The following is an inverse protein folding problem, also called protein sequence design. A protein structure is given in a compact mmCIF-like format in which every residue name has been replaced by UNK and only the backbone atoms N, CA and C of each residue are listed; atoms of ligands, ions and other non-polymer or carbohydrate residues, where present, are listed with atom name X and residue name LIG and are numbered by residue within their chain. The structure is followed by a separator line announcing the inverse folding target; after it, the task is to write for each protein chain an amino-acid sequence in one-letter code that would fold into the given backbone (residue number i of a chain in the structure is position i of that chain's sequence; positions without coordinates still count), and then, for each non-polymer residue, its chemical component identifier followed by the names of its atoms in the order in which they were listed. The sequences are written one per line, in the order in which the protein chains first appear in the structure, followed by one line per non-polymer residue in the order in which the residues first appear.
data_IF_566719543144
#
_entry.id   IF_566719543144
#
_cell.length_a   1.000
_cell.length_b   1.000
_cell.length_c   1.000
_cell.angle_alpha   90.00
_cell.angle_beta   90.00
_cell.angle_gamma   90.00
#
_symmetry.space_group_name_H-M   'P 1'
#
loop_
_entity.id
_entity.type
_entity.pdbx_description
1 polymer ?
#
# COMPACT_ATOMS: atom_id res chain seq x y z
N UNK A 1 21.63 -3.96 9.88
CA UNK A 1 22.61 -4.24 9.25
C UNK A 1 23.75 -3.19 9.24
N UNK A 2 24.79 -3.79 8.33
CA UNK A 2 25.82 -2.52 8.41
C UNK A 2 26.32 -1.77 7.35
N UNK A 3 25.37 -2.20 6.27
CA UNK A 3 25.20 -1.16 5.11
C UNK A 3 23.39 -1.01 5.01
N UNK A 4 23.13 0.05 4.42
CA UNK A 4 21.87 0.36 3.89
C UNK A 4 21.35 -0.70 3.23
N UNK A 5 19.78 -0.47 2.80
CA UNK A 5 19.09 -1.61 1.42
C UNK A 5 19.53 -0.40 0.79
N UNK A 6 20.07 0.87 0.64
CA UNK A 6 20.07 1.66 -0.91
C UNK A 6 21.78 1.14 -1.44
N UNK A 7 22.35 0.91 -0.61
CA UNK A 7 23.88 0.29 -0.45
C UNK A 7 23.81 -0.80 -1.08
N UNK A 8 23.35 -1.47 -0.73
CA UNK A 8 23.04 -2.96 -0.62
C UNK A 8 22.51 -3.43 -1.83
N UNK A 9 21.77 -2.28 -2.86
CA UNK A 9 20.57 -2.71 -3.66
C UNK A 9 21.67 -1.84 -4.72
N UNK A 10 22.41 -0.77 -4.56
CA UNK A 10 23.24 -0.13 -5.85
C UNK A 10 24.32 -0.84 -5.77
N UNK A 11 24.86 -1.13 -5.16
CA UNK A 11 26.22 -2.27 -5.47
C UNK A 11 26.17 -3.51 -6.11
N UNK A 12 24.62 -3.52 -6.19
CA UNK A 12 24.70 -5.48 -6.45
C UNK A 12 24.73 -6.61 -5.14
N UNK A 13 24.73 -6.14 -4.34
CA UNK A 13 25.13 -6.95 -2.81
C UNK A 13 24.10 -7.84 -2.79
N UNK A 14 23.40 -7.88 -3.53
CA UNK A 14 22.12 -9.21 -3.07
C UNK A 14 21.70 -10.33 -3.69
N UNK A 15 21.38 -11.27 -3.67
CA UNK A 15 20.83 -12.75 -4.76
C UNK A 15 19.93 -12.38 -5.85
N UNK A 16 21.00 -12.42 -6.78
CA UNK A 16 20.27 -12.35 -8.17
C UNK A 16 18.86 -12.99 -8.41
N UNK A 17 17.50 -12.34 -8.21
CA UNK A 17 16.39 -13.46 -8.12
C UNK A 17 15.28 -12.49 -8.99
N UNK A 18 14.73 -12.88 -9.74
CA UNK A 18 13.52 -11.98 -10.22
C UNK A 18 12.66 -11.71 -9.16
N UNK A 19 11.71 -10.63 -9.28
CA UNK A 19 10.67 -10.03 -8.49
C UNK A 19 9.81 -9.43 -9.26
N UNK A 20 8.44 -9.82 -8.59
CA UNK A 20 7.41 -8.70 -9.17
C UNK A 20 7.18 -7.71 -8.15
N UNK A 21 7.00 -6.44 -7.68
CA UNK A 21 6.87 -5.45 -7.31
C UNK A 21 5.80 -4.67 -7.76
N UNK A 22 4.92 -3.43 -7.23
CA UNK A 22 4.05 -2.59 -7.20
C UNK A 22 3.72 -1.73 -6.32
N UNK A 23 2.76 -1.15 -6.74
CA UNK A 23 1.91 -0.20 -6.21
C UNK A 23 0.24 -0.32 -6.33
N UNK A 24 -0.81 0.89 -5.86
CA UNK A 24 -2.06 0.82 -5.90
C UNK A 24 -2.55 2.09 -6.56
N UNK A 25 -2.98 2.65 -7.05
CA UNK A 25 -3.64 4.31 -7.97
C UNK A 25 -3.55 5.23 -6.38
N UNK A 26 -3.96 4.88 -5.38
CA UNK A 26 -4.26 5.69 -4.38
C UNK A 26 -3.79 5.05 -2.92
N UNK A 27 -2.46 4.41 -2.82
CA UNK A 27 -1.52 4.67 -2.01
C UNK A 27 -1.55 5.29 -0.57
N UNK A 28 -1.81 6.53 -0.69
CA UNK A 28 -2.07 7.19 0.20
C UNK A 28 -3.42 6.66 1.23
N UNK A 29 -4.21 6.28 0.76
CA UNK A 29 -5.15 5.66 1.28
C UNK A 29 -4.84 5.47 2.87
N UNK A 30 -3.64 4.72 2.98
CA UNK A 30 -2.68 3.61 3.90
C UNK A 30 -2.71 4.87 4.95
N UNK A 31 -2.61 6.39 4.84
CA UNK A 31 -2.86 7.11 6.01
C UNK A 31 -3.95 7.73 6.06
N UNK A 32 -5.45 7.35 5.81
CA UNK A 32 -6.74 7.82 6.32
C UNK A 32 -7.32 7.62 7.73
N UNK A 33 -6.54 6.63 8.51
CA UNK A 33 -6.49 6.79 9.79
C UNK A 33 -5.86 8.28 10.57
N UNK A 34 -4.64 8.39 9.82
CA UNK A 34 -4.29 9.96 10.87
C UNK A 34 -4.86 10.90 9.73
N UNK A 35 -5.41 10.61 8.70
CA UNK A 35 -6.42 12.04 8.43
C UNK A 35 -7.68 11.68 9.12
N UNK A 36 -8.05 11.39 9.41
CA UNK A 36 -9.61 11.30 10.55
C UNK A 36 -9.52 11.37 11.55
N UNK A 37 -8.69 10.63 12.66
CA UNK A 37 -8.21 10.40 14.15
C UNK A 37 -7.30 11.44 14.56
N UNK A 38 -6.40 11.49 13.79
CA UNK A 38 -4.87 12.22 14.22
C UNK A 38 -4.97 13.87 13.31
N UNK A 39 -5.90 14.12 13.17
CA UNK A 39 -6.09 16.06 12.79
C UNK A 39 -4.29 16.04 11.80
N UNK A 40 -4.48 15.02 11.29
CA UNK A 40 -3.34 15.17 10.01
C UNK A 40 -3.38 16.38 8.92
N UNK A 41 -4.65 17.14 8.31
CA UNK A 41 -4.78 17.56 7.69
C UNK A 41 -4.83 18.90 8.36
N UNK A 42 -5.14 19.38 9.60
CA UNK A 42 -4.76 21.29 10.28
C UNK A 42 -2.96 20.99 10.46
N UNK A 43 -3.00 19.63 10.84
CA UNK A 43 -1.19 19.79 11.09
C UNK A 43 -0.40 19.81 9.96
N UNK A 44 -0.94 19.31 8.66
CA UNK A 44 -0.21 20.00 7.70
C UNK A 44 -0.62 21.07 7.23
N UNK A 45 -1.25 21.55 7.48
CA UNK A 45 -1.99 23.16 6.97
C UNK A 45 -1.52 24.24 7.83
N UNK A 46 -0.90 23.70 9.52
CA UNK A 46 -0.12 24.63 9.90
C UNK A 46 1.00 24.64 9.72
N UNK A 47 2.01 23.67 9.51
CA UNK A 47 3.31 23.01 9.60
C UNK A 47 3.67 21.79 8.47
N UNK A 48 3.43 22.61 7.38
CA UNK A 48 3.94 21.12 6.25
C UNK A 48 5.29 20.66 6.49
N UNK A 49 6.29 21.37 6.84
CA UNK A 49 7.52 21.14 6.72
C UNK A 49 7.95 19.85 7.29
N UNK A 50 6.59 19.56 8.47
CA UNK A 50 7.21 18.75 9.54
C UNK A 50 6.12 17.15 9.15
N UNK A 51 6.07 17.35 7.29
CA UNK A 51 5.58 16.35 6.57
C UNK A 51 6.41 15.72 5.63
N UNK A 52 7.59 16.59 5.92
CA UNK A 52 8.96 16.30 4.95
C UNK A 52 9.07 14.96 4.93
N UNK A 53 10.02 13.98 4.10
CA UNK A 53 10.31 12.65 4.32
C UNK A 53 11.69 13.08 5.30
N UNK A 54 11.90 11.68 6.00
CA UNK A 54 13.16 11.37 7.35
C UNK A 54 13.93 11.00 6.60
N UNK A 55 14.03 10.62 5.17
CA UNK A 55 14.93 10.55 4.30
C UNK A 55 15.72 11.58 3.58
N UNK A 56 15.66 12.90 3.69
CA UNK A 56 15.49 14.41 3.14
C UNK A 56 16.76 15.20 4.19
N UNK A 57 17.94 15.31 3.79
CA UNK A 57 18.97 16.42 4.68
C UNK A 57 18.84 17.54 3.82
N UNK A 58 18.96 18.51 4.85
CA UNK A 58 19.14 20.30 4.88
C UNK A 58 20.35 20.76 5.54
N UNK A 59 20.94 21.67 5.12
CA UNK A 59 21.82 21.79 5.00
C UNK A 59 21.84 23.49 5.83
N UNK A 60 20.36 23.96 6.09
CA UNK A 60 19.97 25.01 6.47
C UNK A 60 18.31 25.06 6.87
N UNK A 61 17.71 25.51 7.76
CA UNK A 61 16.21 25.79 7.57
C UNK A 61 15.36 26.80 6.71
N UNK A 62 15.96 27.49 6.21
CA UNK A 62 15.67 28.49 5.06
C UNK A 62 15.85 27.18 3.39
N UNK A 63 16.45 26.24 3.49
CA UNK A 63 16.52 25.24 2.41
C UNK A 63 15.22 24.25 2.82
N UNK A 64 15.36 23.99 3.93
CA UNK A 64 14.06 23.28 4.60
C UNK A 64 12.49 23.35 4.12
N UNK A 65 12.19 25.06 4.11
CA UNK A 65 11.33 25.57 4.04
C UNK A 65 10.89 26.07 2.55
N UNK A 66 12.15 26.23 1.78
CA UNK A 66 11.63 26.14 0.11
C UNK A 66 11.52 24.82 -0.34
N UNK A 67 12.15 23.63 -0.18
CA UNK A 67 11.89 22.21 0.05
C UNK A 67 10.45 21.95 -0.22
N UNK A 68 10.21 22.28 1.32
CA UNK A 68 8.59 22.22 1.88
C UNK A 68 7.71 22.78 0.89
N UNK A 69 8.31 24.05 0.74
CA UNK A 69 6.96 24.90 0.01
C UNK A 69 7.00 24.59 -1.23
N UNK A 70 8.22 23.92 -2.31
CA UNK A 70 8.44 23.26 -3.55
C UNK A 70 7.33 21.95 -3.85
N UNK A 71 7.20 21.29 -2.40
CA UNK A 71 6.78 20.18 -2.55
C UNK A 71 5.08 20.36 -1.83
N UNK A 72 4.68 21.24 -1.72
CA UNK A 72 3.57 21.81 -1.42
C UNK A 72 3.05 22.86 -2.45
N UNK A 73 3.54 23.36 -3.31
CA UNK A 73 2.90 23.82 -4.52
C UNK A 73 2.70 22.83 -5.58
N UNK A 74 3.60 21.59 -5.60
CA UNK A 74 3.43 20.80 -6.46
C UNK A 74 2.18 19.83 -6.27
N UNK A 75 1.98 19.32 -4.91
CA UNK A 75 0.69 19.25 -4.65
C UNK A 75 -0.75 19.79 -4.66
N UNK A 76 -0.26 20.53 -3.64
CA UNK A 76 -1.76 21.45 -3.18
C UNK A 76 -1.60 23.07 -4.03
N UNK A 77 -1.08 23.19 -5.15
CA UNK A 77 -1.30 24.43 -5.43
C UNK A 77 -0.95 25.73 -4.54
N UNK A 78 -0.39 25.36 -3.58
CA UNK A 78 -0.16 26.71 -2.71
C UNK A 78 -1.62 26.70 -1.81
N UNK A 79 -2.65 26.36 -2.51
CA UNK A 79 -4.35 25.93 -1.40
C UNK A 79 -3.89 25.97 0.13
N UNK A 80 -4.83 26.04 0.50
CA UNK A 80 -5.37 25.84 2.36
C UNK A 80 -5.73 23.97 1.94
N UNK A 81 -4.51 23.77 2.85
CA UNK A 81 -5.15 22.00 2.65
C UNK A 81 -6.14 21.96 3.77
N UNK A 82 -7.45 21.24 3.43
CA UNK A 82 -8.43 20.71 3.82
C UNK A 82 -9.28 19.78 3.01
N UNK A 83 -10.86 19.47 3.75
CA UNK A 83 -11.17 18.34 2.99
C UNK A 83 -11.22 18.60 1.56
N UNK A 84 -11.25 19.91 0.94
CA UNK A 84 -11.76 20.19 -0.28
C UNK A 84 -10.48 19.59 -1.11
N UNK A 85 -9.49 19.65 -1.14
CA UNK A 85 -8.38 18.81 -1.50
C UNK A 85 -7.89 17.25 -0.74
N UNK A 86 -8.73 16.82 -0.54
CA UNK A 86 -8.43 15.34 0.20
C UNK A 86 -7.97 14.59 -0.70
N UNK A 87 -8.10 14.49 -2.32
CA UNK A 87 -7.09 13.78 -2.95
C UNK A 87 -5.65 14.42 -3.61
N UNK A 88 -5.14 15.33 -3.41
CA UNK A 88 -4.13 16.14 -3.14
C UNK A 88 -3.44 15.63 -1.97
N UNK A 89 -3.86 15.62 -0.55
CA UNK A 89 -3.40 14.44 0.38
C UNK A 89 -2.77 12.84 0.16
N UNK A 90 -4.07 12.55 -0.69
CA UNK A 90 -3.96 10.84 -0.68
C UNK A 90 -2.83 11.19 -1.91
N UNK A 91 -2.53 11.48 -2.64
CA UNK A 91 -1.39 12.04 -3.48
C UNK A 91 0.35 12.34 -3.37
N UNK A 92 0.36 12.95 -2.44
CA UNK A 92 1.11 13.02 -1.65
C UNK A 92 1.70 11.98 -0.70
N UNK A 93 0.95 11.76 0.14
CA UNK A 93 1.38 10.31 1.17
C UNK A 93 1.47 9.17 -0.19
N UNK A 94 0.33 8.77 -0.99
CA UNK A 94 0.93 7.66 -1.70
C UNK A 94 1.64 7.49 -2.34
N UNK A 95 2.38 8.61 -2.73
CA UNK A 95 3.94 8.92 -4.00
C UNK A 95 5.05 9.00 -2.48
N UNK A 96 4.80 9.60 -1.79
CA UNK A 96 6.21 10.10 -0.74
C UNK A 96 6.11 8.44 0.06
N UNK A 97 5.40 7.51 0.07
CA UNK A 97 5.80 6.41 1.09
C UNK A 97 5.71 5.28 -0.27
N UNK A 98 5.10 5.17 -0.92
CA UNK A 98 5.14 3.77 -1.92
C UNK A 98 5.82 3.90 -3.32
N UNK A 99 5.15 5.07 -4.28
CA UNK A 99 4.96 4.48 -4.96
C UNK A 99 6.67 5.45 -5.99
N UNK A 100 7.22 6.70 -5.11
CA UNK A 100 8.40 6.94 -5.58
C UNK A 100 9.41 5.82 -5.43
N UNK A 101 9.55 5.29 -4.11
CA UNK A 101 10.45 4.24 -3.27
C UNK A 101 10.38 2.96 -4.28
N UNK A 102 8.67 2.60 -4.89
CA UNK A 102 8.77 1.52 -5.74
C UNK A 102 9.58 1.88 -6.90
N UNK A 103 9.22 2.84 -7.67
CA UNK A 103 10.13 2.89 -8.91
C UNK A 103 11.82 3.42 -8.86
N UNK A 104 11.72 3.73 -7.85
CA UNK A 104 13.61 4.29 -7.76
C UNK A 104 14.15 2.81 -7.41
N UNK A 105 13.51 1.93 -6.54
CA UNK A 105 14.08 0.92 -6.34
C UNK A 105 14.19 -0.21 -7.73
N UNK A 106 12.67 -0.38 -8.31
CA UNK A 106 12.65 -0.97 -9.54
C UNK A 106 13.96 -0.43 -10.52
N UNK A 107 14.25 1.40 -10.13
CA UNK A 107 15.14 0.93 -11.18
C UNK A 107 16.55 1.30 -10.77
N UNK A 108 16.68 0.76 -9.30
CA UNK A 108 18.53 0.64 -9.04
C UNK A 108 18.69 -0.68 -9.63
N UNK A 109 16.97 -1.75 -8.83
CA UNK A 109 17.69 -3.43 -9.30
C UNK A 109 17.80 -3.15 -10.39
N UNK A 110 17.27 -2.68 -11.77
CA UNK A 110 17.43 -3.11 -13.31
C UNK A 110 18.76 -2.26 -13.47
N UNK A 111 19.26 -1.84 -12.80
CA UNK A 111 20.64 -1.28 -13.44
C UNK A 111 21.85 -2.10 -12.27
N UNK A 112 21.56 -2.46 -11.17
CA UNK A 112 22.29 -3.51 -10.60
C UNK A 112 22.33 -4.97 -10.58
N UNK A 113 21.24 -5.57 -10.87
CA UNK A 113 20.77 -7.08 -11.02
C UNK A 113 20.52 -7.47 -12.25
N UNK A 114 20.86 -8.76 -12.96
CA UNK A 114 20.72 -9.42 -14.41
C UNK A 114 19.84 -10.15 -14.06
N UNK A 115 18.75 -10.20 -12.72
CA UNK A 115 17.52 -11.07 -12.81
C UNK A 115 16.42 -10.36 -13.07
N UNK A 116 15.11 -10.48 -13.61
CA UNK A 116 14.14 -9.53 -14.51
C UNK A 116 13.44 -8.74 -13.32
N UNK A 117 12.90 -7.60 -13.61
CA UNK A 117 12.28 -7.05 -12.16
C UNK A 117 10.20 -6.86 -12.93
N UNK A 118 9.58 -7.19 -12.34
CA UNK A 118 8.39 -6.77 -12.95
C UNK A 118 7.45 -6.06 -12.32
N UNK A 119 7.32 -4.50 -12.83
CA UNK A 119 6.71 -3.75 -12.06
C UNK A 119 5.09 -3.25 -12.10
N UNK A 120 4.28 -3.83 -11.80
CA UNK A 120 2.44 -3.16 -11.89
C UNK A 120 2.02 -1.93 -11.16
N UNK A 121 1.15 -1.38 -12.07
CA UNK A 121 0.41 -0.98 -10.80
C UNK A 121 -1.26 -1.29 -11.05
N UNK A 122 -2.02 -1.73 -9.96
CA UNK A 122 -3.64 -1.58 -9.57
C UNK A 122 -4.31 -1.01 -9.63
N UNK A 123 -5.02 -0.97 -10.23
CA UNK A 123 -6.47 0.73 -10.33
C UNK A 123 -8.00 0.29 -10.48
N UNK A 124 -8.14 -1.22 -10.19
CA UNK A 124 -9.17 -2.19 -10.05
C UNK A 124 -9.70 -1.85 -8.75
N UNK A 125 -11.17 -0.96 -8.74
CA UNK A 125 -11.55 -1.23 -7.80
C UNK A 125 -13.37 -2.07 -8.12
N UNK A 126 -13.66 -2.86 -7.04
CA UNK A 126 -14.47 -3.68 -7.03
C UNK A 126 -14.84 -4.43 -5.74
N UNK A 127 -15.47 -5.64 -5.73
CA UNK A 127 -15.99 -6.07 -4.36
C UNK A 127 -14.76 -7.09 -3.93
N UNK A 128 -14.10 -7.61 -4.47
CA UNK A 128 -13.31 -8.24 -3.86
C UNK A 128 -12.23 -7.31 -2.66
N UNK A 129 -12.18 -6.41 -3.52
CA UNK A 129 -10.91 -5.49 -2.23
C UNK A 129 -11.60 -4.99 -0.92
N UNK A 130 -10.88 -4.57 0.10
CA UNK A 130 -11.17 -4.58 1.31
C UNK A 130 -11.75 -3.26 1.08
N UNK A 131 -13.09 -2.93 1.05
CA UNK A 131 -14.22 -1.47 1.29
C UNK A 131 -12.96 -0.32 2.21
N UNK A 132 -12.43 0.75 1.39
CA UNK A 132 -12.15 1.52 2.15
C UNK A 132 -13.17 2.54 2.63
N UNK A 133 -13.59 2.41 3.90
CA UNK A 133 -14.94 2.89 4.18
C UNK A 133 -14.77 4.44 5.11
N UNK A 134 -13.99 5.63 4.61
CA UNK A 134 -13.30 6.94 5.01
C UNK A 134 -14.32 7.70 4.10
N UNK A 135 -13.84 9.25 4.55
CA UNK A 135 -14.42 10.36 3.94
C UNK A 135 -13.58 10.73 2.92
N UNK A 136 -13.16 9.32 2.47
CA UNK A 136 -12.35 10.33 1.10
C UNK A 136 -13.36 9.20 -0.01
N UNK A 137 -13.15 9.94 -0.96
CA UNK A 137 -14.07 9.60 -2.43
C UNK A 137 -12.76 9.26 -3.50
N UNK A 138 -12.36 7.42 -2.84
CA UNK A 138 -11.06 7.36 -3.83
C UNK A 138 -12.23 6.06 -5.01
N UNK A 139 -12.17 6.72 -6.22
CA UNK A 139 -12.91 5.92 -7.50
C UNK A 139 -11.91 4.93 -8.12
N UNK A 140 -10.83 4.70 -7.56
CA UNK A 140 -9.87 3.61 -8.14
C UNK A 140 -9.00 2.92 -6.75
N UNK A 141 -8.53 1.68 -6.77
CA UNK A 141 -7.61 1.11 -5.47
C UNK A 141 -7.14 1.43 -4.97
N UNK A 142 -7.60 1.30 -3.58
CA UNK A 142 -6.72 1.92 -2.06
C UNK A 142 -6.01 0.73 -1.60
N UNK A 143 -5.12 1.18 -1.35
CA UNK A 143 -4.07 0.53 -0.52
C UNK A 143 -4.66 -0.86 0.19
N UNK A 144 -3.98 -2.00 -0.53
CA UNK A 144 -4.18 -3.60 0.05
C UNK A 144 -5.34 -3.70 -0.95
N UNK A 145 -6.10 -3.29 -1.29
CA UNK A 145 -7.28 -3.59 -2.20
C UNK A 145 -6.90 -4.66 -3.25
N UNK A 146 -6.17 -4.30 -3.82
CA UNK A 146 -5.14 -5.61 -5.15
C UNK A 146 -5.61 -6.98 -4.06
N UNK A 147 -4.97 -7.47 -2.85
CA UNK A 147 -4.77 -8.65 -2.00
C UNK A 147 -5.97 -9.31 -2.16
N UNK A 148 -7.23 -8.64 -2.07
CA UNK A 148 -8.74 -9.09 -2.38
C UNK A 148 -8.79 -9.96 -3.57
N UNK A 149 -7.54 -9.11 -4.55
CA UNK A 149 -8.14 -10.38 -5.84
C UNK A 149 -6.99 -11.49 -5.66
N UNK A 150 -5.97 -11.51 -5.18
CA UNK A 150 -4.65 -12.59 -4.61
C UNK A 150 -5.69 -13.57 -3.97
N UNK A 151 -6.29 -13.11 -2.56
CA UNK A 151 -6.67 -13.91 -1.47
C UNK A 151 -7.90 -13.90 -1.37
N UNK A 152 -8.67 -14.07 -2.40
CA UNK A 152 -10.47 -13.86 -2.62
C UNK A 152 -11.30 -15.00 -1.36
N UNK A 153 -11.59 -14.30 -0.39
CA UNK A 153 -12.86 -14.80 0.73
C UNK A 153 -13.45 -14.98 -0.51
N UNK A 154 -13.85 -16.16 -0.86
CA UNK A 154 -15.03 -16.76 -1.73
C UNK A 154 -16.22 -17.35 -0.63
N UNK A 155 -16.33 -17.28 0.42
CA UNK A 155 -17.11 -17.39 1.59
C UNK A 155 -17.91 -16.42 1.91
N UNK A 156 -18.10 -15.28 1.50
CA UNK A 156 -18.69 -13.95 1.73
C UNK A 156 -20.01 -14.31 1.41
N UNK A 157 -21.23 -13.42 1.67
CA UNK A 157 -22.82 -13.98 1.17
C UNK A 157 -22.53 -12.58 0.14
N UNK A 158 -21.47 -12.03 -0.16
CA UNK A 158 -21.87 -10.76 -1.21
C UNK A 158 -21.64 -11.07 -2.37
N UNK A 159 -22.71 -10.25 -3.43
CA UNK A 159 -22.18 -10.48 -4.52
C UNK A 159 -20.96 -10.43 -5.58
N UNK A 160 -20.34 -11.08 -5.58
CA UNK A 160 -18.94 -11.00 -6.76
C UNK A 160 -19.53 -10.81 -8.32
N UNK A 161 -19.13 -9.73 -8.99
CA UNK A 161 -19.14 -9.81 -9.99
C UNK A 161 -17.86 -10.55 -10.93
N UNK A 162 -18.36 -10.93 -12.40
CA UNK A 162 -18.10 -11.86 -13.05
C UNK A 162 -16.71 -10.98 -13.63
N UNK A 163 -16.82 -9.68 -13.23
CA UNK A 163 -15.43 -8.72 -13.79
C UNK A 163 -14.40 -9.11 -12.90
N UNK A 164 -14.86 -8.90 -11.51
CA UNK A 164 -14.03 -9.46 -10.08
C UNK A 164 -13.61 -10.59 -10.09
N UNK A 165 -14.00 -11.79 -10.66
CA UNK A 165 -13.42 -12.92 -10.96
C UNK A 165 -12.59 -12.88 -11.68
N UNK A 166 -12.56 -12.14 -13.19
CA UNK A 166 -11.98 -12.40 -14.29
C UNK A 166 -10.37 -11.46 -13.78
N UNK A 167 -10.49 -10.09 -13.18
CA UNK A 167 -9.48 -9.60 -12.45
C UNK A 167 -8.48 -10.67 -11.81
N UNK A 168 -9.42 -10.92 -10.55
CA UNK A 168 -8.70 -12.20 -9.71
C UNK A 168 -8.16 -13.50 -10.66
N UNK A 169 -8.65 -14.02 -11.70
CA UNK A 169 -7.83 -15.08 -12.24
C UNK A 169 -6.30 -14.50 -13.32
N UNK A 170 -6.40 -13.52 -13.71
CA UNK A 170 -5.60 -12.87 -14.27
C UNK A 170 -4.27 -12.62 -13.02
N UNK A 171 -4.91 -12.41 -12.47
CA UNK A 171 -4.48 -11.02 -11.48
C UNK A 171 -3.26 -13.00 -10.55
N UNK A 172 -3.98 -13.68 -10.20
CA UNK A 172 -3.72 -14.91 -9.62
C UNK A 172 -2.86 -16.02 -10.55
N UNK A 173 -3.38 -16.15 -11.68
CA UNK A 173 -2.24 -16.82 -13.05
C UNK A 173 -1.01 -16.25 -12.87
N UNK A 174 -0.99 -14.53 -13.00
CA UNK A 174 0.76 -14.12 -13.19
C UNK A 174 1.05 -14.52 -12.25
N UNK A 175 0.91 -14.11 -10.93
CA UNK A 175 1.51 -14.23 -9.75
C UNK A 175 1.90 -15.70 -9.31
N UNK A 176 1.47 -16.94 -9.76
CA UNK A 176 1.35 -17.95 -9.43
C UNK A 176 2.53 -19.03 -10.52
N UNK A 177 2.15 -18.55 -11.60
CA UNK A 177 3.17 -18.68 -13.17
C UNK A 177 4.39 -17.62 -12.71
N UNK A 178 4.67 -16.88 -12.62
CA UNK A 178 5.81 -16.10 -11.92
C UNK A 178 6.84 -16.92 -10.91
N UNK A 179 5.76 -17.43 -9.53
CA UNK A 179 6.38 -18.46 -8.63
C UNK A 179 6.87 -20.01 -9.53
N UNK A 180 6.22 -20.38 -10.20
CA UNK A 180 6.45 -21.52 -11.28
C UNK A 180 8.11 -21.14 -11.98
N UNK A 181 7.82 -20.40 -12.84
CA UNK A 181 8.73 -20.36 -13.91
C UNK A 181 9.86 -18.58 -13.90
N UNK A 182 9.63 -18.00 -13.11
CA UNK A 182 10.01 -16.27 -12.83
C UNK A 182 9.40 -16.04 -14.07
N UNK A 183 8.42 -15.71 -14.24
CA UNK A 183 7.81 -14.88 -15.65
C UNK A 183 6.49 -15.06 -15.68
N UNK A 184 5.68 -13.85 -15.28
CA UNK A 184 4.33 -14.01 -14.70
C UNK A 184 3.37 -13.70 -16.30
N UNK A 185 3.45 -14.92 -16.89
CA UNK A 185 2.89 -14.94 -18.22
C UNK A 185 1.56 -15.29 -17.58
N UNK A 186 0.35 -14.86 -18.30
CA UNK A 186 -1.45 -15.36 -18.71
C UNK A 186 -1.74 -15.80 -20.05
N UNK A 187 -2.26 -17.46 -19.51
CA UNK A 187 -3.33 -16.99 -20.79
C UNK A 187 -4.91 -16.59 -20.77
N UNK A 188 -5.10 -15.90 -19.56
CA UNK A 188 -6.30 -15.12 -19.16
C UNK A 188 -6.25 -13.74 -19.89
N UNK A 189 -4.90 -13.80 -20.47
CA UNK A 189 -4.97 -12.33 -21.03
C UNK A 189 -4.07 -12.29 -21.85
N UNK A 190 -3.99 -11.47 -23.24
CA UNK A 190 -3.68 -11.59 -24.32
C UNK A 190 -2.25 -10.12 -24.36
N UNK A 191 -2.18 -9.74 -23.26
CA UNK A 191 -1.03 -9.15 -22.83
C UNK A 191 -0.08 -8.96 -22.12
N UNK A 192 1.12 -9.39 -22.66
CA UNK A 192 2.55 -9.60 -22.20
C UNK A 192 3.38 -8.82 -21.23
N UNK A 193 3.51 -8.81 -19.65
CA UNK A 193 3.94 -7.69 -19.24
C UNK A 193 5.59 -8.43 -19.43
N UNK A 194 5.67 -6.62 -20.09
CA UNK A 194 7.53 -6.73 -19.85
C UNK A 194 7.90 -6.27 -19.04
N UNK A 195 9.70 -7.02 -18.42
CA UNK A 195 9.86 -6.67 -17.62
C UNK A 195 10.55 -4.95 -17.47
N UNK A 196 10.65 -4.64 -16.56
CA UNK A 196 11.16 -3.06 -16.24
C UNK A 196 12.75 -3.11 -16.25
N UNK A 197 13.05 -2.31 -17.04
CA UNK A 197 14.57 -2.51 -17.47
C UNK A 197 15.33 -0.78 -17.70
N UNK A 198 16.63 -0.76 -17.34
CA UNK A 198 16.62 0.88 -17.57
C UNK A 198 16.62 1.61 -18.82
N UNK A 199 16.49 1.17 -20.07
CA UNK A 199 15.97 1.42 -21.29
C UNK A 199 14.46 1.65 -21.54
N UNK A 200 13.86 0.53 -20.89
CA UNK A 200 12.68 0.51 -21.47
C UNK A 200 11.84 -0.11 -19.80
N UNK A 201 11.65 1.28 -19.09
CA UNK A 201 10.82 0.99 -17.75
C UNK A 201 9.77 0.64 -17.93
N UNK A 202 9.17 -0.37 -18.26
CA UNK A 202 7.82 -1.41 -18.58
C UNK A 202 6.94 -1.49 -17.27
N UNK A 203 6.03 -1.52 -17.07
CA UNK A 203 5.20 -1.75 -15.84
C UNK A 203 3.64 -2.03 -16.81
N UNK A 204 2.87 -3.08 -15.90
CA UNK A 204 1.66 -3.96 -15.84
C UNK A 204 0.78 -2.89 -15.42
N UNK A 205 -0.44 -1.91 -16.07
CA UNK A 205 -1.32 -1.54 -15.26
C UNK A 205 -2.74 -2.24 -15.47
N UNK A 206 -3.22 -2.64 -14.29
CA UNK A 206 -4.22 -3.03 -14.16
C UNK A 206 -5.39 -1.51 -14.12
N UNK A 207 -6.18 -2.05 -15.22
CA UNK A 207 -6.93 -0.46 -15.19
C UNK A 207 -8.31 -0.11 -14.11
N UNK A 208 -8.81 0.72 -13.91
CA UNK A 208 -9.67 0.82 -13.08
C UNK A 208 -11.20 0.94 -13.83
N UNK A 209 -12.29 0.92 -13.68
CA UNK A 209 -13.99 0.67 -14.21
C UNK A 209 -13.92 1.64 -15.46
N UNK A 210 -13.68 2.90 -15.42
CA UNK A 210 -13.49 3.84 -16.26
C UNK A 210 -12.95 3.36 -17.49
N UNK A 211 -11.18 3.49 -17.31
CA UNK A 211 -10.48 3.11 -17.86
C UNK A 211 -10.99 1.40 -19.20
N UNK A 212 -11.35 0.76 -18.50
CA UNK A 212 -11.65 -0.50 -18.64
C UNK A 212 -12.94 -0.46 -19.97
N UNK A 213 -13.77 0.47 -19.78
CA UNK A 213 -15.57 0.71 -20.35
C UNK A 213 -15.02 1.67 -21.38
N UNK A 214 -14.00 2.40 -21.32
CA UNK A 214 -13.37 3.13 -22.71
C UNK A 214 -12.33 2.41 -23.67
N UNK A 215 -11.65 1.34 -22.66
CA UNK A 215 -10.82 0.59 -23.38
C UNK A 215 -11.24 -1.15 -24.36
N UNK A 216 -12.76 -0.93 -24.56
CA UNK A 216 -13.41 -2.08 -24.94
C UNK A 216 -13.24 -3.38 -24.26
N UNK A 217 -13.39 -3.06 -22.53
CA UNK A 217 -13.45 -4.21 -22.03
C UNK A 217 -12.01 -4.42 -21.70
N UNK A 218 -11.04 -4.12 -22.31
CA UNK A 218 -9.09 -4.53 -21.97
C UNK A 218 -8.71 -4.02 -20.28
N UNK A 219 -8.90 -4.85 -19.60
CA UNK A 219 -8.22 -5.51 -18.18
C UNK A 219 -6.77 -4.59 -17.75
N UNK A 220 -5.99 -5.01 -18.56
CA UNK A 220 -4.50 -4.40 -18.42
C UNK A 220 -4.23 -4.12 -19.43
N UNK A 221 -2.65 -3.08 -19.39
CA UNK A 221 -1.91 -2.76 -20.27
C UNK A 221 -0.66 -3.00 -20.02
N UNK A 222 0.00 -3.31 -21.17
CA UNK A 222 1.75 -2.70 -20.64
C UNK A 222 2.14 -1.42 -21.30
N UNK A 223 2.36 -0.42 -20.23
CA UNK A 223 3.07 0.82 -20.40
C UNK A 223 4.62 0.95 -19.94
N UNK A 224 5.06 2.01 -20.73
CA UNK A 224 6.77 2.68 -20.38
C UNK A 224 6.14 3.70 -19.12
N UNK A 225 7.92 3.99 -18.75
CA UNK A 225 7.58 5.24 -17.87
C UNK A 225 6.79 5.66 -17.20
N UNK A 226 6.68 4.74 -15.87
CA UNK A 226 5.22 5.13 -14.88
C UNK A 226 5.66 6.44 -14.43
N UNK A 227 4.41 7.57 -14.43
CA UNK A 227 4.33 8.09 -13.13
C UNK A 227 5.83 9.63 -13.62
N UNK A 228 5.77 9.67 -14.98
CA UNK A 228 7.10 10.43 -15.33
C UNK A 228 7.07 11.83 -14.69
N UNK A 229 6.21 12.48 -15.18
CA UNK A 229 6.04 13.75 -13.82
C UNK A 229 6.70 13.92 -12.88
N UNK A 230 5.63 12.44 -11.64
CA UNK A 230 6.12 12.63 -10.15
C UNK A 230 7.41 12.09 -10.08
N UNK A 231 7.72 11.28 -10.79
CA UNK A 231 8.89 10.64 -10.96
C UNK A 231 10.25 11.61 -10.29
N UNK A 232 10.14 12.39 -11.84
CA UNK A 232 11.35 13.93 -12.39
C UNK A 232 11.34 14.98 -10.97
N UNK A 233 9.82 15.46 -10.71
CA UNK A 233 10.06 15.98 -9.94
C UNK A 233 10.53 15.51 -8.05
N UNK A 234 10.53 14.14 -7.86
CA UNK A 234 11.30 13.91 -6.40
C UNK A 234 12.70 13.50 -6.93
N UNK A 235 12.89 13.21 -7.80
CA UNK A 235 14.01 12.81 -8.44
C UNK A 235 15.26 14.24 -8.18
N UNK A 236 14.62 15.41 -8.67
CA UNK A 236 15.24 16.60 -8.39
C UNK A 236 15.35 17.27 -7.19
N UNK A 237 14.23 16.38 -6.35
CA UNK A 237 14.74 16.95 -4.74
C UNK A 237 16.14 15.82 -4.11
N UNK A 238 15.46 14.65 -4.53
CA UNK A 238 16.80 13.46 -3.89
C UNK A 238 18.41 13.68 -4.30
N UNK A 239 17.94 14.07 -5.58
CA UNK A 239 19.68 14.99 -6.08
C UNK A 239 20.36 15.51 -5.41
N UNK A 240 19.74 16.44 -4.67
CA UNK A 240 20.52 16.77 -3.78
C UNK A 240 20.32 17.27 -2.16
N UNK A 241 19.25 16.31 -2.05
CA UNK A 241 18.83 16.28 -0.12
C UNK A 241 18.75 14.85 0.26
N UNK A 242 19.26 13.98 -0.85
CA UNK A 242 18.89 12.26 -0.30
C UNK A 242 19.85 11.98 0.67
N UNK A 243 19.31 11.81 2.04
CA UNK A 243 19.91 11.35 2.90
C UNK A 243 19.95 9.60 3.29
N UNK A 244 21.33 8.45 3.29
CA UNK A 244 21.00 7.27 3.54
C UNK A 244 21.12 7.16 4.55
N UNK A 245 20.45 5.91 4.93
CA UNK A 245 20.28 4.90 6.76
C UNK A 245 21.79 4.99 6.72
N UNK A 246 22.56 5.29 8.16
CA UNK A 246 23.84 5.05 8.39
C UNK A 246 23.39 4.27 9.72
N UNK A 247 24.55 2.93 9.52
CA UNK A 247 24.16 1.72 10.95
C UNK A 247 24.81 2.46 12.07
N UNK A 248 24.47 1.59 13.02
CA UNK A 248 24.83 2.44 14.51
C UNK A 248 25.93 1.23 14.29
N UNK A 249 26.28 0.63 14.24
CA UNK A 249 26.81 -0.97 14.24
C UNK A 249 28.56 -0.66 13.45
N UNK A 250 29.44 -0.86 14.11
CA UNK A 250 31.14 -1.00 13.55
C UNK A 250 31.26 -2.47 13.41
N UNK A 251 31.39 -3.29 13.06
CA UNK A 251 32.15 -4.69 13.12
C UNK A 251 33.80 -4.54 12.62
N UNK A 252 34.73 -4.77 13.86
CA UNK A 252 35.82 -4.73 13.96
C UNK A 252 36.12 -6.20 14.01
N UNK A 253 37.13 -6.65 13.25
CA UNK A 253 37.52 -7.90 13.35
C UNK A 253 38.91 -7.93 13.71
N UNK A 254 39.43 -8.78 15.19
CA UNK A 254 40.05 -8.64 16.02
C UNK A 254 41.25 -9.82 15.12
N UNK A 255 42.50 -9.76 14.65
CA UNK A 255 43.28 -10.01 14.25
C UNK A 255 44.34 -10.72 15.19
N UNK A 256 43.53 -11.52 16.16
CA UNK A 256 43.88 -12.42 17.31
C UNK A 256 43.55 -13.61 17.08
N UNK A 257 44.96 -14.34 16.51
CA UNK A 257 45.25 -15.78 16.83
C UNK A 257 43.96 -16.96 16.65
N UNK A 258 43.74 -17.57 15.60
CA UNK A 258 42.90 -19.05 15.29
C UNK A 258 41.45 -18.99 15.12
N UNK A 259 40.73 -17.76 15.11
CA UNK A 259 39.68 -17.42 14.79
C UNK A 259 38.86 -16.08 14.33
N UNK A 260 38.98 -15.44 13.43
CA UNK A 260 38.00 -14.53 12.36
C UNK A 260 36.57 -13.93 13.78
N UNK A 261 36.95 -13.75 14.80
CA UNK A 261 35.71 -13.31 15.56
C UNK A 261 34.88 -12.27 15.30
N UNK A 262 33.87 -12.35 14.66
CA UNK A 262 33.16 -10.94 14.15
C UNK A 262 32.39 -10.23 15.98
N UNK A 263 33.35 -9.11 15.98
CA UNK A 263 32.74 -7.57 17.05
C UNK A 263 31.49 -7.44 16.64
N UNK A 264 30.68 -6.86 17.42
CA UNK A 264 29.30 -5.84 17.14
C UNK A 264 29.40 -5.17 18.32
N UNK A 265 29.88 -4.07 17.56
CA UNK A 265 29.79 -2.95 18.64
C UNK A 265 28.92 -1.90 18.24
N UNK A 266 28.24 -1.08 19.25
CA UNK A 266 27.36 0.15 19.13
C UNK A 266 28.33 1.22 19.43
N UNK A 267 28.10 2.48 17.91
CA UNK A 267 28.62 3.01 17.39
C UNK A 267 28.72 4.48 18.70
N UNK A 268 29.86 5.55 19.06
CA UNK A 268 29.21 6.79 19.52
C UNK A 268 27.84 7.39 19.64
N UNK A 269 26.92 7.62 19.82
CA UNK A 269 25.91 8.30 19.46
C UNK A 269 26.39 9.98 19.23
N UNK A 270 25.79 10.38 18.40
CA UNK A 270 25.85 11.65 17.79
C UNK A 270 25.01 12.98 19.12
N UNK A 271 25.30 13.67 19.71
CA UNK A 271 24.00 14.34 20.98
C UNK A 271 22.69 14.83 19.70
N UNK A 272 21.28 13.80 20.33
CA UNK A 272 20.22 13.99 19.71
C UNK A 272 20.07 15.98 20.34
N UNK A 273 20.11 16.94 19.31
CA UNK A 273 19.61 18.17 19.43
C UNK A 273 18.35 18.24 20.29
N UNK A 274 17.67 18.69 21.69
CA UNK A 274 16.88 18.45 22.55
C UNK A 274 15.50 19.27 21.29
N UNK A 275 15.34 19.44 20.32
CA UNK A 275 14.49 20.65 19.93
C UNK A 275 13.47 19.80 19.27
N UNK A 276 13.61 18.48 18.88
CA UNK A 276 12.77 17.34 17.99
C UNK A 276 11.44 16.85 18.92
N UNK A 277 10.68 17.56 19.11
CA UNK A 277 9.25 17.16 19.47
C UNK A 277 8.70 15.81 19.09
N UNK A 278 9.26 15.11 19.29
CA UNK A 278 9.20 13.62 18.70
C UNK A 278 8.22 13.11 19.00
N UNK A 279 6.41 13.11 18.49
CA UNK A 279 5.35 12.54 18.99
C UNK A 279 5.65 11.41 19.22
N UNK A 280 6.05 10.71 20.81
CA UNK A 280 6.03 9.28 20.48
C UNK A 280 4.82 8.71 20.67
N UNK A 281 4.70 7.82 19.54
CA UNK A 281 3.20 6.70 19.70
C UNK A 281 3.93 5.30 20.99
N UNK A 282 3.35 5.31 21.81
CA UNK A 282 4.17 4.38 22.75
C UNK A 282 3.35 2.83 22.19
N UNK A 283 4.51 2.37 21.82
CA UNK A 283 4.21 0.77 22.01
C UNK A 283 3.89 0.21 23.24
N UNK A 284 3.31 -0.16 23.83
CA UNK A 284 3.20 -1.22 24.45
C UNK A 284 3.69 -2.39 24.52
N UNK A 285 5.03 -2.57 24.64
CA UNK A 285 5.91 -4.44 24.89
C UNK A 285 5.26 -5.13 26.13
N UNK A 286 4.47 -6.02 25.95
CA UNK A 286 4.26 -6.90 26.77
C UNK A 286 4.85 -7.96 26.68
N UNK A 287 5.85 -8.28 27.85
CA UNK A 287 6.70 -9.47 27.26
C UNK A 287 6.02 -10.18 28.54
N UNK A 288 5.48 -11.60 28.62
CA UNK A 288 4.53 -12.26 29.48
C UNK A 288 5.08 -13.26 30.45
N UNK A 289 3.95 -13.51 31.36
CA UNK A 289 4.56 -14.96 32.42
C UNK A 289 3.78 -15.56 31.98
N UNK A 290 3.78 -16.84 32.11
CA UNK A 290 3.47 -18.10 32.58
C UNK A 290 2.80 -18.26 33.75
N UNK A 291 1.56 -18.49 33.67
CA UNK A 291 1.34 -19.61 35.19
C UNK A 291 0.04 -20.16 35.16
N UNK A 292 0.43 -21.44 35.37
CA UNK A 292 -0.71 -22.87 35.39
C UNK A 292 -1.78 -22.66 36.11
N UNK A 293 -2.63 -23.20 35.75
CA UNK A 293 -3.91 -24.31 37.10
C UNK A 293 -4.61 -23.60 37.45
N UNK A 294 -6.18 -23.39 37.21
CA UNK A 294 -6.74 -25.06 38.31
C UNK A 294 -8.17 -24.71 37.42
N UNK A 295 -8.89 -26.38 37.34
CA UNK A 295 -10.15 -26.47 37.15
C UNK A 295 -11.33 -25.48 38.09
N UNK A 296 -12.44 -25.44 37.77
CA UNK A 296 -13.81 -26.31 38.44
C UNK A 296 -14.92 -25.72 37.12
N UNK A 297 -15.41 -27.16 37.11
CA UNK A 297 -16.78 -27.09 36.45
C UNK A 297 -17.91 -26.67 37.80
N UNK A 298 -19.43 -27.00 37.52
CA UNK A 298 -20.50 -26.92 37.65
C UNK A 298 -20.99 -25.58 38.01
N UNK A 299 -22.71 -25.50 38.18
CA UNK A 299 -23.81 -26.37 37.75
C UNK A 299 -24.63 -25.86 37.20
N UNK A 300 -25.63 -26.64 36.97
CA UNK A 300 -26.70 -26.06 36.26
C UNK A 300 -28.05 -25.25 36.95
N UNK A 301 -28.69 -24.93 36.42
CA UNK A 301 -29.82 -25.00 37.35
C UNK A 301 -31.23 -24.46 35.90
N UNK A 302 -32.05 -25.71 35.30
CA UNK A 302 -33.09 -25.49 35.02
C UNK A 302 -33.88 -24.75 35.30
N UNK A 303 -35.32 -24.65 35.24
CA UNK A 303 -36.86 -23.56 35.58
C UNK A 303 -37.57 -23.47 34.68
N UNK A 304 -38.41 -24.66 34.63
CA UNK A 304 -40.03 -24.95 33.39
C UNK A 304 -41.14 -23.95 34.14
N UNK A 305 -42.10 -23.42 32.88
CA UNK A 305 -43.31 -24.10 32.85
C UNK A 305 -44.08 -23.09 31.84
N UNK A 306 -44.32 -23.45 30.94
CA UNK A 306 -45.67 -23.82 30.92
C UNK A 306 -46.49 -22.88 29.90
N UNK A 307 -47.14 -23.21 28.38
CA UNK A 307 -48.21 -23.17 27.97
C UNK A 307 -49.18 -21.68 28.37
N UNK A 308 -49.57 -21.12 27.63
CA UNK A 308 -51.11 -21.12 26.94
C UNK A 308 -51.36 -20.74 25.67
N UNK A 309 -52.18 -21.71 24.31
CA UNK A 309 -52.88 -21.34 23.55
C UNK A 309 -53.55 -20.49 23.50
N UNK A 310 -53.46 -19.53 22.24
CA UNK A 310 -55.33 -19.64 21.61
C UNK A 310 -55.15 -18.97 20.53
N UNK A 311 -55.82 -19.85 19.22
CA UNK A 311 -56.28 -19.39 18.12
C UNK A 311 -57.71 -18.98 18.25
N UNK A 312 -58.17 -18.07 17.64
CA UNK A 312 -59.28 -17.86 16.81
C UNK A 312 -58.93 -16.57 15.62
N UNK A 313 -59.14 -17.14 14.42
CA UNK A 313 -59.95 -16.24 13.26
C UNK A 313 -60.83 -14.71 13.31
N UNK A 314 -60.10 -13.79 12.76
CA UNK A 314 -61.68 -13.60 11.25
C UNK A 314 -61.01 -12.69 10.26
N UNK A 315 -61.24 -12.81 9.32
CA UNK A 315 -62.33 -12.09 7.74
C UNK A 315 -61.34 -10.57 7.89
N UNK A 316 -61.02 -9.95 6.48
CA UNK A 316 -61.02 -10.35 5.16
C UNK A 316 -61.15 -9.44 3.80
N UNK A 317 -61.36 -9.82 2.66
CA UNK A 317 -61.75 -8.87 1.49
C UNK A 317 -60.58 -8.28 1.35
N UNK A 318 -59.86 -8.95 0.02
CA UNK A 318 -59.75 -8.66 -1.43
C UNK A 318 -59.32 -7.60 -2.43
N UNK A 319 -58.08 -8.01 -2.78
CA UNK A 319 -58.27 -7.88 -4.61
C UNK A 319 -57.27 -8.34 -4.91
N UNK A 320 -57.13 -9.43 -6.19
CA UNK A 320 -57.05 -9.73 -6.84
C UNK A 320 -56.66 -8.83 -8.23
N UNK A 321 -55.88 -9.01 -9.50
CA UNK A 321 -55.42 -8.89 -10.78
C UNK A 321 -56.62 -8.66 -11.56
N UNK A 322 -56.75 -8.41 -12.38
CA UNK A 322 -55.43 -8.22 -13.19
C UNK A 322 -55.65 -8.04 -15.21
N UNK A 323 -54.67 -8.29 -16.14
CA UNK A 323 -54.74 -8.25 -17.75
C UNK A 323 -55.03 -7.01 -18.08
N UNK A 324 -54.32 -6.40 -19.85
CA UNK A 324 -53.59 -7.31 -20.38
C UNK A 324 -53.83 -7.14 -21.86
N UNK A 325 -53.05 -6.93 -22.84
CA UNK A 325 -53.40 -7.13 -24.77
C UNK A 325 -53.38 -5.39 -24.99
N UNK A 326 -53.22 -5.11 -26.49
CA UNK A 326 -52.72 -5.71 -27.46
C UNK A 326 -53.04 -4.61 -28.50
N UNK A 327 -52.07 -4.83 -29.57
CA UNK A 327 -52.29 -4.10 -31.14
C UNK A 327 -53.03 -3.73 -31.86
N UNK A 328 -52.75 -2.49 -32.45
CA UNK A 328 -52.61 -2.19 -33.41
C UNK A 328 -51.78 -0.70 -33.88
#
# INVERSE_FOLDING_TARGET
MIKSPFEIISKGEFLQIPIITGFVDNEGTIRSEELIESSWLHKMANSFTDFLQSDLKFESNEEREEVAHNIKTFYFDDEEINMHNINEYIAYHGDTMILVSSIRESRLRATSSTAPIYLYQFSYKGSLGESFEGPIPVESAGHSEELGYLFPELQTTDYISEMDLTVADILVERWTNFAKDGIPTSESSQIEWLPFTAENPHYLRVLNRDEISESAGTLEVDLINPHVEKVNFWNSIYEDHFLDAESKWEITTDAGDDYDELIFNQGKETPRNEDDNDVGVSRTEDNGEENNENDNAHEEKEGDNEDEDIEDDNEGEDNEDGNGEGED
#
